data_IF_767820025354
#
_entry.id   IF_767820025354
#
_cell.length_a   1.000
_cell.length_b   1.000
_cell.length_c   1.000
_cell.angle_alpha   90.00
_cell.angle_beta   90.00
_cell.angle_gamma   90.00
#
_symmetry.space_group_name_H-M   'P 1'
#
loop_
_entity.id
_entity.type
_entity.pdbx_description
1 polymer ?
#
# COMPACT_ATOMS: atom_id res chain seq x y z
N UNK A 1 51.69 0.64 12.89
CA UNK A 1 51.15 1.31 11.54
C UNK A 1 49.71 1.03 11.36
N UNK A 2 48.84 2.16 11.99
CA UNK A 2 47.11 1.88 11.67
C UNK A 2 46.84 2.26 10.28
N UNK A 3 46.58 1.21 9.03
CA UNK A 3 46.28 1.49 7.76
C UNK A 3 44.78 1.91 8.06
N UNK A 4 44.53 3.36 8.07
CA UNK A 4 42.40 3.90 8.06
C UNK A 4 42.39 3.62 6.29
N UNK A 5 41.68 2.64 6.59
CA UNK A 5 41.01 2.73 5.11
C UNK A 5 39.70 3.69 5.04
N UNK A 6 40.40 4.34 3.79
CA UNK A 6 38.58 5.49 3.73
C UNK A 6 37.61 4.68 3.14
N UNK A 7 36.64 5.19 2.39
CA UNK A 7 35.40 4.18 2.34
C UNK A 7 35.68 4.23 1.20
N UNK A 8 35.59 2.94 0.67
CA UNK A 8 35.71 1.97 -0.53
C UNK A 8 35.00 2.75 -1.65
N UNK A 9 35.40 2.81 -2.84
CA UNK A 9 34.83 3.45 -3.91
C UNK A 9 33.65 2.66 -4.20
N UNK A 10 32.56 3.04 -4.17
CA UNK A 10 31.28 1.91 -4.35
C UNK A 10 31.73 0.77 -5.90
N UNK A 11 31.02 -0.41 -5.37
CA UNK A 11 31.35 -1.40 -6.34
C UNK A 11 30.89 -1.30 -7.56
N UNK A 12 30.47 -2.51 -8.52
CA UNK A 12 29.92 -2.45 -9.98
C UNK A 12 28.29 -2.93 -9.25
N UNK A 13 28.51 -3.45 -8.04
CA UNK A 13 27.11 -4.66 -7.65
C UNK A 13 26.60 -3.72 -6.79
N UNK A 14 27.11 -2.41 -5.98
CA UNK A 14 27.03 -1.38 -5.46
C UNK A 14 26.02 -0.38 -6.20
N UNK A 15 26.25 0.40 -7.54
CA UNK A 15 26.02 0.93 -8.63
C UNK A 15 25.06 0.64 -9.03
N UNK A 16 24.68 -0.83 -9.48
CA UNK A 16 23.86 -1.79 -10.16
C UNK A 16 22.51 -1.43 -8.65
N UNK A 17 23.01 -2.16 -7.38
CA UNK A 17 21.93 -2.05 -6.30
C UNK A 17 21.32 -0.23 -6.18
N UNK A 18 21.25 0.57 -6.35
CA UNK A 18 21.39 2.05 -6.26
C UNK A 18 20.23 2.28 -7.45
N UNK A 19 20.62 2.11 -8.24
CA UNK A 19 19.89 2.03 -10.15
C UNK A 19 18.61 1.28 -9.91
N UNK A 20 18.75 0.17 -9.10
CA UNK A 20 17.34 -0.71 -9.19
C UNK A 20 16.43 0.11 -8.09
N UNK A 21 17.33 0.56 -7.28
CA UNK A 21 16.70 1.34 -5.65
C UNK A 21 16.05 2.45 -6.17
N UNK A 22 16.35 2.82 -6.99
CA UNK A 22 15.83 4.48 -7.66
C UNK A 22 14.69 4.00 -8.71
N UNK A 23 15.02 2.77 -9.60
CA UNK A 23 13.98 2.29 -10.30
C UNK A 23 12.83 1.88 -9.47
N UNK A 24 12.81 1.49 -8.42
CA UNK A 24 11.60 0.18 -7.38
C UNK A 24 11.19 2.50 -6.77
N UNK A 25 11.69 3.05 -6.15
CA UNK A 25 11.41 4.39 -5.94
C UNK A 25 10.38 5.07 -6.90
N UNK A 26 10.75 5.57 -7.93
CA UNK A 26 10.10 5.47 -9.26
C UNK A 26 9.07 4.92 -9.78
N UNK A 27 9.09 3.87 -9.51
CA UNK A 27 7.48 2.60 -9.73
C UNK A 27 6.31 2.88 -8.85
N UNK A 28 7.24 3.12 -7.24
CA UNK A 28 6.31 2.38 -6.28
C UNK A 28 6.28 4.12 -5.30
N UNK A 29 6.93 4.63 -4.77
CA UNK A 29 6.98 6.05 -4.15
C UNK A 29 6.93 7.32 -4.95
N UNK A 30 6.58 7.28 -6.20
CA UNK A 30 6.82 8.42 -6.91
C UNK A 30 8.00 8.94 -7.69
N UNK A 31 8.77 8.66 -7.04
CA UNK A 31 10.82 9.35 -7.43
C UNK A 31 10.55 9.58 -8.78
N UNK A 32 11.76 10.51 -9.29
CA UNK A 32 12.12 10.85 -10.88
C UNK A 32 12.21 9.22 -11.54
N UNK A 33 12.07 9.56 -12.71
CA UNK A 33 12.72 8.63 -13.40
C UNK A 33 13.86 8.57 -13.71
N UNK A 34 14.72 7.40 -13.80
CA UNK A 34 16.44 6.91 -13.41
C UNK A 34 16.92 7.28 -14.70
N UNK A 35 17.91 7.92 -15.28
CA UNK A 35 18.05 8.14 -16.32
C UNK A 35 18.51 7.07 -17.16
N UNK A 36 17.91 6.93 -18.10
CA UNK A 36 18.13 5.76 -19.71
C UNK A 36 16.64 5.24 -19.61
N UNK A 37 15.78 5.03 -18.48
CA UNK A 37 14.39 5.06 -18.60
C UNK A 37 13.51 5.84 -19.37
N UNK A 38 13.03 5.11 -19.95
CA UNK A 38 11.42 5.49 -20.89
C UNK A 38 10.15 6.13 -20.01
N UNK A 39 9.97 7.50 -19.77
CA UNK A 39 9.49 7.92 -18.61
C UNK A 39 8.16 7.37 -18.75
N UNK A 40 7.31 7.52 -20.63
CA UNK A 40 5.95 7.18 -20.68
C UNK A 40 5.85 5.43 -20.36
N UNK A 41 7.09 4.65 -19.96
CA UNK A 41 6.83 3.05 -19.94
C UNK A 41 7.25 3.31 -18.50
N UNK A 42 7.65 3.93 -18.08
CA UNK A 42 7.36 3.82 -16.44
C UNK A 42 6.31 4.75 -16.21
N UNK A 43 5.62 5.45 -16.34
CA UNK A 43 4.07 5.77 -15.91
C UNK A 43 2.97 4.74 -16.29
N UNK A 44 3.07 4.10 -17.61
CA UNK A 44 2.25 2.71 -18.16
C UNK A 44 2.62 1.76 -16.55
N UNK A 45 3.55 1.50 -16.15
CA UNK A 45 4.27 0.61 -15.13
C UNK A 45 3.35 0.58 -14.28
N UNK A 46 4.05 1.93 -13.71
CA UNK A 46 3.12 2.44 -12.74
C UNK A 46 1.67 2.39 -12.65
N UNK A 47 1.07 2.83 -13.02
CA UNK A 47 -0.34 2.65 -13.64
C UNK A 47 -0.58 1.06 -13.48
N UNK A 48 -0.36 0.33 -14.26
CA UNK A 48 -0.42 -1.42 -14.07
C UNK A 48 -0.29 -1.58 -12.78
N UNK A 49 0.72 -1.75 -12.16
CA UNK A 49 1.04 -1.84 -10.13
C UNK A 49 -0.05 -1.32 -9.94
N UNK A 50 -0.52 -0.23 -9.98
CA UNK A 50 -1.74 0.33 -9.14
C UNK A 50 -3.14 -0.42 -9.32
N UNK A 51 -3.32 -0.60 -10.32
CA UNK A 51 -4.53 -1.57 -10.64
C UNK A 51 -4.51 -3.01 -10.20
N UNK A 52 -3.14 -3.36 -10.32
CA UNK A 52 -3.02 -4.56 -9.39
C UNK A 52 -3.07 -5.19 -8.01
N UNK A 53 -2.94 -3.85 -7.64
CA UNK A 53 -2.76 -3.54 -6.35
C UNK A 53 -4.02 -3.46 -5.56
N UNK A 54 -5.13 -2.57 -6.63
CA UNK A 54 -6.75 -2.22 -6.19
C UNK A 54 -6.98 -3.62 -6.31
N UNK A 55 -7.36 -4.66 -7.39
CA UNK A 55 -7.36 -5.93 -7.72
C UNK A 55 -7.37 -6.20 -6.20
N UNK A 56 -6.06 -7.08 -5.59
CA UNK A 56 -5.60 -7.50 -4.62
C UNK A 56 -7.12 -6.75 -3.42
N UNK A 57 -6.62 -5.77 -2.99
CA UNK A 57 -7.48 -4.94 -2.40
C UNK A 57 -9.24 -5.09 -2.13
N UNK A 58 -9.37 -5.03 -3.41
CA UNK A 58 -10.82 -5.07 -3.47
C UNK A 58 -11.27 -6.90 -2.87
N UNK A 59 -10.27 -7.93 -3.15
CA UNK A 59 -10.32 -9.19 -2.54
C UNK A 59 -10.63 -9.41 -0.96
N UNK A 60 -9.83 -8.47 -0.26
CA UNK A 60 -10.22 -8.22 1.04
C UNK A 60 -10.72 -7.03 1.23
N UNK A 61 -11.27 -6.03 0.45
CA UNK A 61 -12.18 -5.53 1.19
C UNK A 61 -13.86 -5.47 0.26
N UNK A 62 -14.25 -6.34 -0.03
CA UNK A 62 -15.20 -6.54 -0.95
C UNK A 62 -16.50 -5.23 -1.17
N UNK A 63 -16.91 -5.25 0.38
CA UNK A 63 -18.13 -3.85 0.28
C UNK A 63 -17.55 -2.72 0.38
N UNK A 64 -16.39 -2.13 0.38
CA UNK A 64 -15.42 -1.24 -0.45
C UNK A 64 -15.38 -0.78 -1.58
N UNK A 65 -14.85 -1.73 -2.43
CA UNK A 65 -14.75 -2.25 -3.83
C UNK A 65 -15.82 -1.57 -4.41
N UNK A 66 -16.97 -2.55 -3.73
CA UNK A 66 -18.48 -2.64 -4.52
C UNK A 66 -19.19 -1.02 -4.45
N UNK A 67 -18.73 -0.28 -3.26
CA UNK A 67 -19.46 0.67 -3.10
C UNK A 67 -19.13 1.55 -4.57
N UNK A 68 -17.90 1.42 -4.87
CA UNK A 68 -18.08 2.24 -5.56
C UNK A 68 -17.71 1.50 -7.56
N UNK A 69 -17.78 0.56 -7.45
CA UNK A 69 -17.65 -0.45 -8.45
C UNK A 69 -16.66 -0.42 -9.57
N UNK A 70 -17.33 0.03 -10.89
CA UNK A 70 -15.78 0.01 -11.93
C UNK A 70 -15.16 1.19 -11.81
N UNK A 71 -15.47 2.29 -11.07
CA UNK A 71 -14.26 2.90 -10.15
C UNK A 71 -13.30 2.97 -9.17
N UNK A 72 -13.15 2.04 -8.80
CA UNK A 72 -12.97 1.68 -7.54
C UNK A 72 -11.31 1.33 -7.76
N UNK A 73 -10.59 1.26 -9.10
CA UNK A 73 -9.58 1.12 -9.45
C UNK A 73 -8.95 2.73 -9.65
N UNK A 74 -9.47 3.56 -9.74
CA UNK A 74 -9.38 4.99 -9.81
C UNK A 74 -9.70 5.87 -9.38
N UNK A 75 -10.34 5.29 -7.85
CA UNK A 75 -10.37 5.68 -6.14
C UNK A 75 -8.89 5.44 -5.45
N UNK A 76 -8.82 4.00 -5.84
CA UNK A 76 -7.46 3.35 -5.28
C UNK A 76 -6.29 3.90 -5.41
N UNK A 77 -5.99 4.32 -6.88
CA UNK A 77 -5.28 5.07 -7.52
C UNK A 77 -4.70 6.53 -6.84
N UNK A 78 -5.85 7.27 -7.34
CA UNK A 78 -5.94 8.45 -6.27
C UNK A 78 -5.51 8.97 -4.85
N UNK A 79 -5.77 7.77 -3.64
CA UNK A 79 -4.77 7.33 -2.47
C UNK A 79 -4.08 6.69 -2.22
N UNK A 80 -3.54 5.78 -3.39
CA UNK A 80 -2.06 5.25 -3.17
C UNK A 80 -0.98 5.41 -4.08
N UNK A 81 -1.14 6.19 -4.89
CA UNK A 81 -0.27 6.67 -5.91
C UNK A 81 0.82 7.62 -5.28
N UNK A 82 1.86 7.11 -5.87
CA UNK A 82 3.09 8.03 -4.93
C UNK A 82 3.48 7.36 -3.42
N UNK A 83 2.40 6.25 -2.92
CA UNK A 83 2.83 5.78 -1.48
C UNK A 83 3.46 3.71 -1.65
N UNK A 84 4.27 3.55 -0.90
CA UNK A 84 4.56 2.41 -1.26
C UNK A 84 4.00 1.39 -0.55
N UNK A 85 4.06 -0.11 -1.23
CA UNK A 85 2.69 -0.83 -0.88
C UNK A 85 3.06 -1.27 0.84
N UNK A 86 2.11 -1.17 1.42
CA UNK A 86 1.63 -1.70 2.39
C UNK A 86 1.12 -3.35 3.10
N UNK A 87 0.87 -3.66 1.71
CA UNK A 87 -0.22 -5.06 1.56
C UNK A 87 -1.39 -4.53 1.33
N UNK A 88 -2.02 -5.33 0.82
CA UNK A 88 -3.04 -5.14 0.39
C UNK A 88 -4.67 -5.15 1.27
N UNK A 89 -4.32 -5.47 2.31
CA UNK A 89 -5.71 -5.55 4.02
C UNK A 89 -5.19 -4.07 4.08
N UNK A 90 -4.12 -3.27 4.63
CA UNK A 90 -3.45 -2.02 5.00
C UNK A 90 -4.13 -1.20 3.69
N UNK A 91 -3.40 -1.37 2.12
CA UNK A 91 -3.52 -0.52 1.57
C UNK A 91 -5.25 -0.15 1.26
N UNK A 92 -6.14 -0.97 1.28
CA UNK A 92 -7.54 -0.99 1.65
C UNK A 92 -8.03 -0.17 2.61
N UNK A 93 -7.39 -0.85 3.60
CA UNK A 93 -7.63 0.52 5.18
C UNK A 93 -7.45 1.81 5.44
N UNK A 94 -6.10 2.06 4.23
CA UNK A 94 -5.73 3.78 3.80
C UNK A 94 -6.82 4.23 3.13
N UNK A 95 -7.20 3.54 2.26
CA UNK A 95 -8.52 4.01 0.94
C UNK A 95 -9.75 4.40 1.87
N UNK A 96 -10.15 3.28 2.66
CA UNK A 96 -11.04 3.26 3.34
C UNK A 96 -11.42 4.80 4.51
N UNK A 97 -10.00 4.96 5.44
CA UNK A 97 -10.03 5.79 5.99
C UNK A 97 -10.04 7.14 5.05
N UNK A 98 -9.30 7.27 3.98
CA UNK A 98 -9.06 8.35 3.27
C UNK A 98 -10.50 8.81 2.50
N UNK A 99 -11.91 8.31 1.95
CA UNK A 99 -12.28 8.60 1.58
C UNK A 99 -13.54 8.88 2.36
N UNK A 100 -14.17 10.14 1.39
CA UNK A 100 -15.18 10.77 2.48
C UNK A 100 -16.53 10.40 1.87
N UNK A 101 -17.75 10.05 2.49
CA UNK A 101 -18.88 9.95 2.70
C UNK A 101 -19.06 8.60 2.64
N UNK A 102 -18.53 7.15 3.11
CA UNK A 102 -19.04 6.17 3.17
C UNK A 102 -19.89 5.82 3.71
N UNK A 103 -21.39 5.08 3.22
CA UNK A 103 -21.94 4.70 3.37
C UNK A 103 -22.84 3.28 3.47
N UNK A 104 -23.45 2.76 3.72
CA UNK A 104 -23.65 0.94 3.69
C UNK A 104 -22.90 -0.13 4.06
N UNK A 105 -22.85 -0.93 3.28
CA UNK A 105 -21.97 -2.08 3.53
C UNK A 105 -20.47 -1.79 3.63
N UNK A 106 -19.33 -0.43 3.02
CA UNK A 106 -18.44 -0.03 2.91
C UNK A 106 -18.38 1.01 4.26
N UNK A 107 -18.97 1.79 4.80
CA UNK A 107 -18.88 1.88 6.39
C UNK A 107 -19.13 0.72 7.26
N UNK A 108 -20.04 0.11 6.74
CA UNK A 108 -19.74 -1.14 8.39
C UNK A 108 -18.99 -2.06 8.17
N UNK A 109 -18.32 -1.92 6.99
CA UNK A 109 -16.64 -3.00 6.52
C UNK A 109 -15.63 -2.90 7.56
N UNK A 110 -15.44 -1.16 7.16
CA UNK A 110 -14.92 0.10 8.11
C UNK A 110 -14.49 -0.37 9.20
N UNK A 111 -15.65 -0.18 9.41
CA UNK A 111 -16.39 -0.05 11.36
C UNK A 111 -16.35 -1.73 12.26
N UNK A 112 -16.35 -2.67 11.53
CA UNK A 112 -16.35 -3.79 12.24
C UNK A 112 -14.56 -4.37 11.78
N UNK A 113 -13.80 -3.91 11.46
CA UNK A 113 -12.09 -4.24 11.21
C UNK A 113 -11.84 -2.94 12.52
N UNK A 114 -12.31 -2.22 12.54
CA UNK A 114 -11.62 -0.77 13.42
C UNK A 114 -12.27 -1.26 14.52
N UNK A 115 -13.12 -1.98 15.03
CA UNK A 115 -13.84 -2.59 16.12
C UNK A 115 -13.20 -3.87 16.43
N UNK A 116 -12.51 -4.54 15.29
CA UNK A 116 -11.77 -6.45 15.67
C UNK A 116 -10.44 -5.71 15.67
N UNK A 117 -9.52 -4.58 15.59
CA UNK A 117 -8.40 -4.66 15.02
C UNK A 117 -7.97 -3.20 15.58
N UNK A 118 -6.53 -2.76 16.28
CA UNK A 118 -5.91 -1.77 15.95
C UNK A 118 -4.78 -1.51 14.92
N UNK A 119 -5.30 -0.94 14.29
CA UNK A 119 -3.99 -0.23 12.99
C UNK A 119 -3.54 1.34 13.16
N UNK A 120 -2.77 2.11 13.36
CA UNK A 120 -2.22 3.16 13.35
C UNK A 120 -1.49 3.59 11.88
N UNK A 121 -2.37 2.81 10.53
CA UNK A 121 -1.38 3.20 9.54
C UNK A 121 0.14 2.79 9.46
N UNK A 122 0.39 2.58 10.02
CA UNK A 122 2.60 2.02 9.88
C UNK A 122 2.62 0.48 10.38
N UNK A 123 2.19 -0.32 11.45
CA UNK A 123 2.38 -1.25 11.89
C UNK A 123 1.18 -2.05 11.48
N UNK A 124 1.63 -3.74 11.35
CA UNK A 124 0.51 -4.44 11.08
C UNK A 124 -0.77 -4.30 11.96
N UNK A 125 -1.64 -4.86 11.46
CA UNK A 125 -3.18 -3.82 12.40
C UNK A 125 -3.32 -5.42 13.56
N UNK A 126 -3.43 -5.10 14.61
CA UNK A 126 -3.07 -5.62 16.29
C UNK A 126 -4.63 -6.38 16.45
N UNK A 127 -4.85 -7.53 17.22
CA UNK A 127 -6.43 -7.74 17.44
C UNK A 127 -6.55 -7.11 18.84
N UNK A 128 -7.93 -6.12 19.09
CA UNK A 128 -8.21 -5.99 20.27
C UNK A 128 -8.47 -7.46 21.16
N UNK A 129 -7.94 -7.16 22.51
CA UNK A 129 -7.83 -8.64 23.15
C UNK A 129 -9.78 -9.01 23.57
N UNK A 130 -10.28 -7.38 23.76
CA UNK A 130 -11.92 -7.51 23.86
C UNK A 130 -13.04 -8.31 22.79
N UNK A 131 -12.49 -8.13 21.67
CA UNK A 131 -12.92 -9.22 20.91
C UNK A 131 -13.22 -11.18 20.65
N UNK A 132 -12.19 -11.28 22.00
CA UNK A 132 -12.57 -12.68 22.01
C UNK A 132 -13.47 -13.12 23.39
N UNK A 133 -14.33 -12.04 24.16
CA UNK A 133 -15.38 -12.50 24.73
C UNK A 133 -16.53 -12.34 24.12
N UNK A 134 -16.56 -11.42 23.24
CA UNK A 134 -18.63 -11.71 22.47
C UNK A 134 -18.72 -12.37 21.71
N UNK A 135 -17.60 -13.74 21.32
CA UNK A 135 -18.63 -14.23 20.45
C UNK A 135 -18.83 -15.91 21.36
N UNK A 136 -18.72 -16.14 22.89
CA UNK A 136 -19.44 -17.17 23.39
C UNK A 136 -20.59 -16.67 23.99
N UNK A 137 -21.00 -16.25 23.95
CA UNK A 137 -22.84 -15.45 24.51
C UNK A 137 -23.43 -16.18 23.22
N UNK A 138 -23.78 -16.55 22.56
CA UNK A 138 -25.00 -16.63 21.48
C UNK A 138 -24.89 -17.90 21.67
N UNK A 139 -25.65 -19.24 22.23
CA UNK A 139 -26.53 -20.32 22.44
C UNK A 139 -27.72 -20.18 22.83
#
# INVERSE_FOLDING_TARGET
MSVVWGPDAPSARDRLAARQAALVEALVAGGPPPPGFDATRLDATRCALLRKRAGAAAELWPLLAASFGARWSAVFAEHRDGHEPVGALRDGWDVARAVTGLTGGAAAELAAREAAFRYDGRHPPRPRLRTRLRRMRRR
#
